data_IF_877931359640
#
_entry.id   IF_877931359640
#
_cell.length_a   1.000
_cell.length_b   1.000
_cell.length_c   1.000
_cell.angle_alpha   90.00
_cell.angle_beta   90.00
_cell.angle_gamma   90.00
#
_symmetry.space_group_name_H-M   'P 1'
#
loop_
_entity.id
_entity.type
_entity.pdbx_description
1 polymer ?
#
# COMPACT_ATOMS: atom_id res chain seq x y z
N UNK A 1 -2.80 21.61 11.62
CA UNK A 1 -3.89 20.99 11.53
C UNK A 1 -3.40 19.77 11.50
N UNK A 2 -3.54 18.98 12.45
CA UNK A 2 -3.28 17.45 12.09
C UNK A 2 -4.35 16.58 11.03
N UNK A 3 -3.57 15.84 10.33
CA UNK A 3 -4.92 15.12 9.29
C UNK A 3 -4.98 13.96 10.69
N UNK A 4 -6.62 14.32 10.49
CA UNK A 4 -7.30 13.30 11.30
C UNK A 4 -7.60 12.19 10.42
N UNK A 5 -7.18 10.84 11.10
CA UNK A 5 -7.44 9.66 10.21
C UNK A 5 -8.28 9.23 10.28
N UNK A 6 -9.41 8.54 9.17
CA UNK A 6 -10.87 8.86 8.67
C UNK A 6 -11.10 7.30 9.43
N UNK A 7 -12.28 7.01 9.67
CA UNK A 7 -12.51 5.63 10.27
C UNK A 7 -13.11 4.75 9.27
N UNK A 8 -12.43 3.56 9.48
CA UNK A 8 -13.11 2.17 7.99
C UNK A 8 -14.49 2.89 7.92
N UNK A 9 -15.41 3.02 9.17
CA UNK A 9 -16.93 3.45 8.28
C UNK A 9 -17.23 4.61 7.21
N UNK A 10 -16.14 5.50 7.76
CA UNK A 10 -16.21 7.22 7.04
C UNK A 10 -16.16 6.57 5.46
N UNK A 11 -14.95 5.71 5.31
CA UNK A 11 -14.76 5.17 4.15
C UNK A 11 -15.50 4.71 3.49
N UNK A 12 -16.38 3.89 4.06
CA UNK A 12 -17.23 2.58 3.63
C UNK A 12 -18.39 3.60 3.14
N UNK A 13 -18.64 4.47 3.72
CA UNK A 13 -19.79 5.00 3.56
C UNK A 13 -19.31 6.12 2.13
N UNK A 14 -18.22 6.75 2.05
CA UNK A 14 -17.87 7.64 1.08
C UNK A 14 -17.74 6.91 -0.13
N UNK A 15 -17.08 5.47 -0.25
CA UNK A 15 -16.94 4.82 -1.45
C UNK A 15 -18.66 4.70 -1.55
N UNK A 16 -19.92 4.16 -1.04
CA UNK A 16 -20.53 4.39 -1.43
C UNK A 16 -21.46 5.13 -2.20
N UNK A 17 -20.84 6.32 -1.58
CA UNK A 17 -21.55 7.81 -2.41
C UNK A 17 -20.90 7.96 -3.64
N UNK A 18 -19.70 7.93 -3.97
CA UNK A 18 -18.62 8.10 -4.55
C UNK A 18 -17.22 7.59 -5.03
N UNK A 19 -17.01 7.11 -6.45
CA UNK A 19 -15.72 6.24 -6.59
C UNK A 19 -14.75 6.96 -6.03
N UNK A 20 -13.44 6.74 -5.25
CA UNK A 20 -12.69 7.46 -5.27
C UNK A 20 -11.44 6.73 -5.81
N UNK A 21 -10.48 7.83 -6.53
CA UNK A 21 -9.70 7.07 -7.64
C UNK A 21 -8.07 6.82 -6.55
N UNK A 22 -7.75 5.60 -6.75
CA UNK A 22 -5.77 5.78 -6.58
C UNK A 22 -4.76 6.61 -7.71
N UNK A 23 -3.72 6.35 -6.97
CA UNK A 23 -2.54 6.72 -7.52
C UNK A 23 -2.23 6.03 -8.91
N UNK A 24 -1.55 6.12 -9.74
CA UNK A 24 -0.89 4.83 -10.35
C UNK A 24 0.43 4.50 -9.93
N UNK A 25 0.99 3.82 -11.09
CA UNK A 25 2.15 2.98 -10.69
C UNK A 25 3.76 3.85 -10.05
N UNK A 26 3.49 3.52 -8.89
CA UNK A 26 4.76 4.57 -8.45
C UNK A 26 6.15 4.47 -8.80
N UNK A 27 6.43 2.71 -8.85
CA UNK A 27 7.77 2.43 -9.00
C UNK A 27 8.25 2.57 -10.44
N UNK A 28 7.03 2.04 -11.07
CA UNK A 28 7.44 2.25 -13.09
C UNK A 28 7.67 3.79 -13.15
N UNK A 29 6.72 4.54 -12.69
CA UNK A 29 6.89 6.17 -12.96
C UNK A 29 8.53 6.47 -12.62
N UNK A 30 8.55 6.34 -11.35
CA UNK A 30 10.06 7.16 -10.53
C UNK A 30 11.04 6.30 -11.06
N UNK A 31 10.90 4.68 -11.72
CA UNK A 31 12.43 4.47 -13.05
C UNK A 31 12.40 5.15 -13.95
N UNK A 32 11.04 5.24 -14.42
CA UNK A 32 11.03 6.53 -15.81
C UNK A 32 11.58 7.51 -15.98
N UNK A 33 11.33 8.52 -15.02
CA UNK A 33 11.43 9.91 -15.09
C UNK A 33 12.68 10.15 -14.48
N UNK A 34 13.56 9.39 -13.25
CA UNK A 34 15.07 9.82 -12.85
C UNK A 34 15.54 8.74 -13.45
N UNK A 35 15.21 8.33 -14.75
CA UNK A 35 16.34 6.93 -15.26
C UNK A 35 17.32 5.97 -14.42
N UNK A 36 16.34 5.32 -13.48
CA UNK A 36 17.24 4.85 -12.37
C UNK A 36 16.60 3.22 -12.30
N UNK A 37 17.09 2.27 -12.05
CA UNK A 37 16.82 0.69 -12.04
C UNK A 37 16.88 0.50 -9.76
N UNK A 38 17.15 1.67 -8.93
CA UNK A 38 17.36 0.90 -7.95
C UNK A 38 15.68 0.94 -7.39
N UNK A 39 16.00 0.31 -6.24
CA UNK A 39 14.40 0.24 -5.43
C UNK A 39 13.43 1.64 -5.34
N UNK A 40 12.63 2.05 -5.53
CA UNK A 40 11.79 3.29 -5.40
C UNK A 40 12.15 3.27 -3.74
N UNK A 41 12.01 2.63 -2.81
CA UNK A 41 11.62 3.16 -1.46
C UNK A 41 13.25 3.37 -1.11
N UNK A 42 14.09 3.20 -1.41
CA UNK A 42 15.09 3.98 -1.03
C UNK A 42 14.88 4.95 -1.67
N UNK A 43 14.28 5.57 -1.90
CA UNK A 43 14.23 7.44 -2.02
C UNK A 43 13.58 7.89 -0.95
N UNK A 44 12.92 7.73 -0.24
CA UNK A 44 12.16 7.41 0.95
C UNK A 44 13.58 8.11 1.67
N UNK A 45 14.52 7.84 1.91
CA UNK A 45 15.72 8.02 2.46
C UNK A 45 16.69 8.89 1.77
N UNK A 46 17.02 8.62 0.52
CA UNK A 46 18.06 9.34 -0.17
C UNK A 46 17.79 10.57 -0.69
N UNK A 47 16.24 10.44 -1.68
CA UNK A 47 16.11 11.34 -2.60
C UNK A 47 14.64 11.94 -2.16
N UNK A 48 13.93 12.10 -0.55
CA UNK A 48 12.46 12.11 -0.16
C UNK A 48 12.03 13.36 -1.32
N UNK A 49 12.38 13.92 -1.92
CA UNK A 49 11.75 15.76 -2.89
C UNK A 49 11.62 14.53 -3.97
N UNK A 50 11.79 14.07 -4.47
CA UNK A 50 11.52 12.93 -5.65
C UNK A 50 9.85 11.96 -5.55
N UNK A 51 10.32 11.73 -4.10
CA UNK A 51 8.88 11.04 -3.59
C UNK A 51 7.49 11.78 -3.66
N UNK A 52 7.71 13.14 -3.20
CA UNK A 52 7.32 14.26 -3.05
C UNK A 52 6.65 14.72 -4.19
N UNK A 53 7.42 14.72 -4.78
CA UNK A 53 7.15 15.59 -6.63
C UNK A 53 5.89 14.54 -7.36
N UNK A 54 6.40 13.10 -7.13
CA UNK A 54 5.29 11.85 -7.63
C UNK A 54 3.89 12.39 -7.18
N UNK A 55 4.48 11.90 -5.77
CA UNK A 55 2.75 11.77 -4.89
C UNK A 55 2.05 13.39 -5.73
N UNK A 56 2.83 14.41 -5.54
CA UNK A 56 2.40 15.74 -6.04
C UNK A 56 1.55 15.43 -7.22
N UNK A 57 2.26 14.85 -8.73
CA UNK A 57 1.92 14.93 -9.39
C UNK A 57 0.50 13.86 -10.13
N UNK A 58 0.31 12.59 -9.14
CA UNK A 58 -0.62 12.13 -8.99
C UNK A 58 -2.00 12.68 -8.17
N UNK A 59 -1.61 14.06 -7.67
CA UNK A 59 -2.83 14.72 -6.97
C UNK A 59 -2.98 15.79 -7.60
N UNK A 60 -2.21 16.28 -8.30
CA UNK A 60 -2.61 17.31 -9.70
C UNK A 60 -3.69 16.10 -10.96
N UNK A 61 -3.09 15.20 -11.19
CA UNK A 61 -4.30 14.27 -12.21
C UNK A 61 -5.22 13.64 -11.33
N UNK A 62 -5.28 14.25 -10.28
CA UNK A 62 -6.92 13.91 -9.69
C UNK A 62 -7.05 12.64 -8.82
N UNK A 63 -5.68 12.23 -8.41
CA UNK A 63 -5.53 11.12 -7.29
C UNK A 63 -6.29 11.48 -5.73
N UNK A 64 -7.15 10.65 -5.60
CA UNK A 64 -8.14 11.10 -4.09
C UNK A 64 -7.02 9.95 -2.72
N UNK A 65 -6.96 8.77 -3.21
CA UNK A 65 -6.02 7.92 -2.27
C UNK A 65 -4.66 7.96 -2.78
N UNK A 66 -3.67 7.44 -2.23
CA UNK A 66 -1.90 7.88 -2.28
C UNK A 66 -1.66 6.38 -1.61
N UNK A 67 -0.62 5.52 -2.54
CA UNK A 67 -0.10 4.46 -2.32
C UNK A 67 1.43 4.98 -1.61
N UNK A 68 1.78 4.75 -0.25
CA UNK A 68 2.81 5.09 -0.09
C UNK A 68 4.09 4.58 -0.75
N UNK A 69 5.31 4.83 -1.01
CA UNK A 69 5.96 4.19 -1.67
C UNK A 69 7.34 3.11 -0.92
N UNK A 70 6.18 2.01 -0.64
CA UNK A 70 6.72 1.15 0.50
C UNK A 70 6.31 -0.15 -0.43
N UNK A 71 6.45 -0.50 -1.64
CA UNK A 71 5.32 -1.88 -1.66
C UNK A 71 6.39 -2.94 -1.87
N UNK A 72 7.90 -2.64 -1.71
CA UNK A 72 9.19 -3.50 -1.77
C UNK A 72 9.81 -3.01 -0.42
N UNK A 73 9.47 -2.37 0.53
CA UNK A 73 10.21 -1.88 2.00
C UNK A 73 9.92 -3.15 3.10
N UNK A 74 10.67 -4.00 2.93
CA UNK A 74 10.90 -5.01 3.56
C UNK A 74 12.32 -6.01 3.73
N UNK A 75 12.48 -6.97 4.37
CA UNK A 75 13.64 -7.78 4.70
C UNK A 75 14.10 -8.80 3.52
N UNK A 76 13.35 -8.83 2.86
CA UNK A 76 13.85 -9.87 1.20
C UNK A 76 13.63 -9.23 0.53
N UNK A 77 13.42 -7.88 0.31
CA UNK A 77 13.55 -7.01 -1.26
C UNK A 77 14.44 -6.05 -0.52
N UNK A 78 14.83 -5.30 0.65
CA UNK A 78 15.87 -4.46 0.96
C UNK A 78 17.56 -5.33 1.73
N UNK A 79 18.59 -4.99 1.51
CA UNK A 79 19.71 -5.24 1.98
C UNK A 79 19.42 -4.09 3.22
N UNK A 80 18.78 -3.96 4.06
CA UNK A 80 18.83 -3.12 4.93
C UNK A 80 18.82 -3.76 6.21
N UNK A 81 19.05 -3.06 7.94
CA UNK A 81 18.36 -3.07 8.97
C UNK A 81 17.58 -2.94 9.49
N UNK A 82 16.41 -3.67 10.37
CA UNK A 82 14.98 -3.80 10.82
C UNK A 82 15.14 -1.77 11.24
N UNK A 83 15.56 -1.30 11.59
CA UNK A 83 15.67 0.24 12.01
C UNK A 83 15.29 0.87 10.56
N UNK A 84 16.01 0.68 9.75
CA UNK A 84 16.26 1.03 8.35
C UNK A 84 14.81 1.22 7.35
N UNK A 85 14.45 -0.32 7.33
CA UNK A 85 13.27 -1.08 7.02
C UNK A 85 12.07 -0.17 7.66
N UNK A 86 12.04 0.21 9.03
CA UNK A 86 10.97 0.75 9.66
C UNK A 86 11.27 2.46 9.16
N UNK A 87 12.24 2.99 9.15
CA UNK A 87 12.65 4.32 8.76
C UNK A 87 11.67 4.72 7.16
N UNK A 88 12.37 3.84 6.27
CA UNK A 88 11.46 3.61 5.09
C UNK A 88 10.06 3.70 5.10
N UNK A 89 9.75 2.42 5.94
CA UNK A 89 8.27 2.69 6.14
C UNK A 89 7.37 3.88 6.94
N UNK A 90 8.11 4.94 7.66
CA UNK A 90 7.15 5.81 8.20
C UNK A 90 7.92 6.80 7.41
N UNK A 91 8.74 6.99 6.78
CA UNK A 91 8.91 7.67 5.60
C UNK A 91 8.38 7.82 4.74
N UNK A 92 7.79 6.68 3.67
CA UNK A 92 6.66 6.60 2.94
C UNK A 92 5.30 7.32 3.49
N UNK A 93 5.08 6.85 4.64
CA UNK A 93 3.85 7.57 5.12
C UNK A 93 3.53 9.08 5.34
N UNK A 94 4.97 9.93 5.98
CA UNK A 94 5.36 10.74 6.12
C UNK A 94 5.19 12.07 4.97
N UNK A 95 6.19 11.42 3.78
CA UNK A 95 6.20 11.76 2.17
C UNK A 95 5.40 12.08 1.84
N UNK A 96 4.11 11.25 1.68
CA UNK A 96 3.02 11.03 1.35
C UNK A 96 1.83 12.10 1.85
N UNK A 97 2.06 12.32 2.87
CA UNK A 97 1.31 13.32 4.03
C UNK A 97 2.00 14.98 3.28
N UNK A 98 3.40 14.45 3.64
CA UNK A 98 3.69 15.95 3.15
C UNK A 98 3.85 16.92 1.89
N UNK A 99 3.32 15.90 0.88
CA UNK A 99 3.13 16.19 -0.60
C UNK A 99 1.74 16.82 -0.11
N UNK A 100 0.63 16.01 0.34
CA UNK A 100 -1.20 16.39 0.36
C UNK A 100 -0.28 17.89 1.47
N UNK A 101 -0.28 17.61 2.18
CA UNK A 101 -0.27 19.49 2.98
C UNK A 101 0.59 20.49 1.97
N UNK A 102 1.52 20.30 1.26
CA UNK A 102 2.47 21.22 0.06
C UNK A 102 1.72 21.35 -0.93
N UNK A 103 0.82 20.70 -1.61
CA UNK A 103 -0.15 20.85 -2.61
C UNK A 103 -1.28 21.60 -2.24
N UNK A 104 -2.17 21.26 -1.11
CA UNK A 104 -3.10 22.12 -0.77
C UNK A 104 -2.95 23.46 -0.19
N UNK A 105 -1.80 23.57 0.14
CA UNK A 105 -1.10 25.16 0.97
C UNK A 105 -1.07 25.82 -0.67
N UNK A 106 -0.36 25.39 -1.61
CA UNK A 106 0.04 26.00 -3.13
C UNK A 106 -1.61 26.30 -4.10
N UNK A 107 -2.27 24.98 -3.88
CA UNK A 107 -3.54 25.25 -4.66
C UNK A 107 -5.18 25.50 -4.03
N UNK A 108 -5.03 25.83 -2.54
CA UNK A 108 -5.69 26.12 -2.16
C UNK A 108 -7.52 25.37 -1.85
N UNK A 109 -6.96 23.40 -2.76
CA UNK A 109 -7.74 22.69 -2.81
C UNK A 109 -8.04 21.81 -1.66
N UNK A 110 -9.12 21.37 -1.12
CA UNK A 110 -9.81 20.90 0.24
C UNK A 110 -10.54 19.77 0.14
N UNK A 111 -10.19 19.07 -1.07
CA UNK A 111 -10.57 17.84 -1.42
C UNK A 111 -9.95 16.81 -0.12
N UNK A 112 -10.83 16.12 -0.33
CA UNK A 112 -10.03 14.63 1.08
C UNK A 112 -9.73 13.82 0.23
N UNK A 113 -7.95 13.12 0.81
CA UNK A 113 -6.76 12.95 0.16
C UNK A 113 -6.53 11.81 1.57
N UNK A 114 -6.73 10.86 0.79
CA UNK A 114 -6.44 9.29 1.54
C UNK A 114 -5.02 8.74 1.75
N UNK A 115 -4.19 8.26 3.13
CA UNK A 115 -2.95 7.80 2.52
C UNK A 115 -3.34 6.39 2.73
N UNK A 116 -2.37 5.73 1.65
CA UNK A 116 -2.53 4.02 1.85
C UNK A 116 -1.69 3.17 2.36
N UNK A 117 -1.08 2.35 3.23
CA UNK A 117 0.19 1.93 3.33
C UNK A 117 0.19 1.11 1.96
N UNK A 118 1.30 0.70 1.39
CA UNK A 118 1.13 -0.19 0.27
C UNK A 118 2.42 -0.92 0.78
N UNK A 119 1.68 -2.32 0.70
CA UNK A 119 1.82 -3.70 1.05
C UNK A 119 2.17 -4.67 -0.39
N UNK A 120 3.52 -4.98 -1.12
CA UNK A 120 3.55 -5.97 -2.06
C UNK A 120 3.79 -7.16 -1.38
N UNK A 121 3.63 -8.07 -2.37
CA UNK A 121 3.93 -9.75 -2.38
C UNK A 121 5.92 -10.09 -1.95
N UNK A 122 6.09 -10.40 -0.67
CA UNK A 122 7.42 -10.61 -0.42
C UNK A 122 7.78 -12.01 -1.18
N UNK A 123 8.54 -11.97 -2.01
CA UNK A 123 9.38 -12.85 -3.04
C UNK A 123 10.03 -14.21 -1.99
N UNK A 124 9.21 -15.33 -1.62
CA UNK A 124 9.86 -16.10 -1.16
C UNK A 124 9.52 -17.56 -1.47
N UNK A 125 10.99 -18.53 -1.08
CA UNK A 125 10.68 -19.92 -2.14
C UNK A 125 10.56 -20.87 -0.40
N UNK A 126 9.18 -20.80 -0.53
CA UNK A 126 8.80 -22.30 0.08
C UNK A 126 8.25 -22.17 1.58
N UNK A 127 7.45 -23.00 1.76
CA UNK A 127 6.41 -23.17 3.22
C UNK A 127 7.46 -23.19 4.37
N UNK A 128 8.67 -23.46 4.14
CA UNK A 128 9.47 -23.68 5.46
C UNK A 128 9.75 -21.97 5.84
N UNK A 129 9.20 -20.84 5.48
CA UNK A 129 9.46 -19.32 6.37
C UNK A 129 8.05 -18.80 6.11
N UNK A 130 6.87 -19.68 6.21
CA UNK A 130 5.47 -18.64 6.47
C UNK A 130 5.61 -18.25 7.48
N UNK A 131 5.79 -18.53 9.06
CA UNK A 131 5.91 -17.95 10.19
C UNK A 131 7.05 -16.37 10.15
N UNK A 132 7.83 -16.27 9.56
CA UNK A 132 8.63 -15.83 9.30
C UNK A 132 8.17 -14.33 8.35
N UNK A 133 7.30 -14.83 7.42
CA UNK A 133 6.82 -13.80 6.21
C UNK A 133 5.52 -13.28 7.05
N UNK A 134 4.62 -14.52 7.79
CA UNK A 134 3.39 -13.88 8.74
C UNK A 134 3.96 -13.06 9.52
N UNK A 135 5.14 -12.69 10.20
CA UNK A 135 5.63 -12.14 11.34
C UNK A 135 6.02 -10.58 10.75
N UNK A 136 7.17 -10.84 9.62
CA UNK A 136 7.24 -9.40 8.52
C UNK A 136 6.09 -8.90 8.29
N UNK A 137 5.00 -9.05 7.58
CA UNK A 137 3.85 -8.95 7.07
C UNK A 137 2.71 -8.12 8.59
N UNK A 138 3.01 -8.61 9.94
CA UNK A 138 2.38 -8.37 10.65
C UNK A 138 3.48 -7.04 11.40
N UNK A 139 4.53 -7.18 11.24
CA UNK A 139 5.55 -5.95 11.84
C UNK A 139 5.55 -4.42 10.95
N UNK A 140 5.11 -4.59 9.35
CA UNK A 140 4.91 -3.35 8.26
C UNK A 140 3.45 -3.08 8.70
N UNK A 141 2.54 -3.92 9.39
CA UNK A 141 0.97 -3.58 8.86
C UNK A 141 1.13 -3.32 10.63
N UNK A 142 1.58 -3.15 11.61
CA UNK A 142 1.81 -2.29 12.84
C UNK A 142 2.69 -0.78 13.01
N UNK A 143 3.31 -1.17 12.12
CA UNK A 143 4.01 0.35 11.67
C UNK A 143 3.30 1.05 11.06
N UNK A 144 2.33 0.61 10.02
CA UNK A 144 1.48 1.52 9.15
C UNK A 144 -0.10 1.74 10.38
N UNK A 145 -0.01 0.87 11.36
CA UNK A 145 -1.20 1.09 12.44
C UNK A 145 -0.87 2.38 13.25
N UNK A 146 0.64 2.30 13.80
CA UNK A 146 0.84 3.22 14.38
C UNK A 146 0.84 4.95 13.83
N UNK A 147 1.57 4.77 12.31
CA UNK A 147 1.48 6.18 11.25
C UNK A 147 0.18 6.04 11.56
N UNK A 148 -1.38 5.34 11.44
CA UNK A 148 -2.28 5.88 11.21
C UNK A 148 -3.09 6.32 9.96
N UNK A 149 -2.38 5.16 8.94
CA UNK A 149 -3.31 5.26 7.42
C UNK A 149 -4.32 5.17 7.60
N UNK A 150 -5.08 5.30 6.31
CA UNK A 150 -6.53 5.48 6.11
C UNK A 150 -6.69 3.70 5.20
N UNK A 151 -5.67 3.53 4.54
CA UNK A 151 -6.29 2.25 4.12
C UNK A 151 -5.09 1.03 3.84
N UNK A 152 -5.31 0.32 4.32
CA UNK A 152 -3.84 -0.95 3.95
C UNK A 152 -4.43 -1.77 2.45
N UNK A 153 -3.46 -1.68 1.84
CA UNK A 153 -3.50 -2.10 0.54
C UNK A 153 -2.65 -3.10 0.57
N UNK A 154 -2.84 -4.37 -0.05
CA UNK A 154 -2.31 -5.46 0.18
C UNK A 154 -1.82 -6.01 -1.61
N UNK A 155 -1.17 -5.18 -2.48
CA UNK A 155 -1.27 -5.27 -3.97
C UNK A 155 -0.53 -6.16 -4.65
N UNK A 156 -0.71 -6.97 -5.76
CA UNK A 156 -0.24 -8.03 -6.53
C UNK A 156 0.53 -9.46 -5.54
N UNK A 157 -0.79 -9.81 -5.09
CA UNK A 157 -0.29 -10.86 -4.06
C UNK A 157 -1.00 -11.84 -5.43
N UNK A 158 -0.35 -13.17 -5.15
CA UNK A 158 -0.74 -14.58 -6.41
C UNK A 158 -1.66 -15.77 -5.33
N UNK A 159 -1.62 -15.20 -3.52
CA UNK A 159 -2.12 -15.97 -2.35
C UNK A 159 -2.06 -15.10 -1.32
N UNK A 160 -2.93 -15.42 -0.32
CA UNK A 160 -3.16 -14.36 0.76
C UNK A 160 -2.98 -15.29 1.98
N UNK A 161 -2.43 -16.26 2.37
CA UNK A 161 -2.80 -17.46 3.47
C UNK A 161 -1.49 -16.49 4.61
N UNK A 162 -0.82 -15.83 4.12
CA UNK A 162 0.61 -15.24 4.85
C UNK A 162 -0.13 -13.88 5.15
N UNK A 163 -1.18 -13.66 4.84
CA UNK A 163 -1.72 -12.12 4.93
C UNK A 163 -2.79 -12.46 6.12
N UNK A 164 -3.44 -13.63 6.76
CA UNK A 164 -3.99 -13.42 7.56
C UNK A 164 -4.31 -12.73 8.73
N UNK A 165 -2.54 -13.58 9.66
CA UNK A 165 -2.64 -12.89 10.97
C UNK A 165 -2.64 -11.30 11.10
N UNK A 166 -1.85 -10.76 10.06
CA UNK A 166 -1.84 -9.28 9.65
C UNK A 166 -3.37 -8.53 9.38
N UNK A 167 -3.83 -9.20 9.04
CA UNK A 167 -5.44 -8.66 8.28
C UNK A 167 -6.50 -8.50 9.90
N UNK A 168 -6.20 -9.58 10.65
CA UNK A 168 -6.80 -10.06 11.62
C UNK A 168 -6.10 -8.73 12.86
N UNK A 169 -4.88 -8.63 12.64
CA UNK A 169 -4.73 -7.95 13.53
C UNK A 169 -4.90 -6.46 13.31
N UNK A 170 -5.10 -6.06 12.28
CA UNK A 170 -5.56 -4.52 10.91
C UNK A 170 -7.09 -4.84 12.05
N UNK A 171 -7.62 -5.33 11.02
CA UNK A 171 -9.14 -5.85 11.52
C UNK A 171 -10.37 -4.45 11.42
N UNK A 172 -10.87 -3.94 12.53
CA UNK A 172 -11.89 -2.46 12.33
C UNK A 172 -10.90 -0.91 12.53
N UNK A 173 -9.93 -0.87 12.04
CA UNK A 173 -9.14 0.02 12.58
C UNK A 173 -8.49 0.50 11.55
N UNK A 174 -8.68 -0.24 10.01
CA UNK A 174 -8.53 0.84 8.65
C UNK A 174 -9.04 0.21 7.98
N UNK A 175 -9.09 0.55 6.67
CA UNK A 175 -10.25 0.01 5.64
C UNK A 175 -9.12 -1.07 5.08
N UNK A 176 -8.96 -2.03 4.12
CA UNK A 176 -8.91 -3.18 3.77
C UNK A 176 -8.96 -3.49 2.69
N UNK A 177 -7.74 -3.31 1.87
CA UNK A 177 -8.15 -4.19 0.34
C UNK A 177 -7.50 -5.07 -0.17
N UNK A 178 -7.70 -5.67 -0.56
CA UNK A 178 -6.43 -6.96 -1.19
C UNK A 178 -6.60 -6.92 -2.39
N UNK A 179 -5.90 -7.07 -3.69
CA UNK A 179 -5.91 -7.32 -4.80
C UNK A 179 -4.81 -8.11 -5.42
N UNK A 180 -5.04 -9.08 -6.22
CA UNK A 180 -4.67 -9.93 -6.61
C UNK A 180 -3.68 -9.89 -8.31
N UNK A 181 -2.83 -10.78 -8.44
CA UNK A 181 -2.46 -10.59 -9.91
C UNK A 181 -2.41 -11.76 -10.88
N UNK A 182 -3.09 -11.85 -11.90
CA UNK A 182 -3.31 -13.24 -12.12
C UNK A 182 -2.89 -12.97 -13.89
N UNK A 183 -2.91 -14.15 -14.62
CA UNK A 183 -1.76 -14.19 -15.97
C UNK A 183 -3.26 -13.77 -17.13
N UNK A 184 -2.74 -13.65 -18.05
CA UNK A 184 -4.34 -13.87 -19.32
C UNK A 184 -5.06 -14.90 -19.20
N UNK A 185 -5.36 -16.12 -18.67
CA UNK A 185 -5.85 -17.04 -18.35
C UNK A 185 -6.67 -17.19 -17.09
N UNK A 186 -6.51 -15.78 -16.52
CA UNK A 186 -7.16 -15.69 -14.59
C UNK A 186 -6.34 -16.85 -14.49
N UNK A 187 -5.20 -16.49 -14.11
CA UNK A 187 -4.81 -17.71 -12.84
C UNK A 187 -3.57 -16.41 -11.81
N UNK A 188 -3.65 -16.90 -10.85
CA UNK A 188 -2.53 -16.18 -9.81
C UNK A 188 -1.25 -17.30 -10.17
N UNK A 189 0.11 -16.79 -9.74
CA UNK A 189 1.25 -17.03 -9.96
C UNK A 189 0.85 -18.85 -8.87
N UNK A 190 0.66 -18.95 -8.37
CA UNK A 190 0.36 -19.81 -7.17
C UNK A 190 -0.83 -20.94 -7.41
N UNK A 191 -1.29 -20.55 -8.99
CA UNK A 191 -2.42 -21.91 -9.52
C UNK A 191 -3.68 -21.62 -9.21
N UNK A 192 -4.08 -20.61 -8.40
CA UNK A 192 -5.71 -19.80 -7.90
C UNK A 192 -5.86 -19.24 -9.14
N UNK A 193 -7.65 -19.65 -9.69
CA UNK A 193 -8.16 -18.65 -10.23
C UNK A 193 -8.55 -17.87 -9.83
N UNK A 194 -8.89 -16.66 -9.87
CA UNK A 194 -9.51 -15.25 -10.07
C UNK A 194 -10.33 -15.65 -9.41
N UNK A 195 -11.46 -16.50 -9.56
CA UNK A 195 -12.90 -16.62 -8.86
C UNK A 195 -12.67 -17.31 -7.65
N UNK A 196 -11.08 -18.32 -7.37
CA UNK A 196 -11.33 -18.88 -6.55
C UNK A 196 -10.90 -18.06 -5.34
N UNK A 197 -9.65 -16.63 -5.56
CA UNK A 197 -8.73 -15.91 -4.62
C UNK A 197 -10.28 -15.17 -4.37
N UNK A 198 -11.04 -14.62 -5.35
CA UNK A 198 -11.90 -13.29 -4.76
C UNK A 198 -12.98 -14.01 -3.63
N UNK A 199 -13.34 -15.47 -4.12
CA UNK A 199 -13.85 -16.14 -2.91
C UNK A 199 -13.42 -16.19 -1.88
N UNK A 200 -12.33 -16.57 -1.87
CA UNK A 200 -11.63 -16.78 -0.29
C UNK A 200 -11.38 -15.44 0.49
N UNK A 201 -11.24 -14.40 -0.32
CA UNK A 201 -10.93 -13.06 0.48
C UNK A 201 -12.18 -12.27 0.55
N UNK A 202 -12.78 -12.95 -0.27
CA UNK A 202 -14.42 -12.09 0.34
C UNK A 202 -15.40 -12.75 1.49
N UNK A 203 -14.88 -13.63 1.87
CA UNK A 203 -15.48 -14.94 3.30
C UNK A 203 -14.63 -14.14 4.50
N UNK A 204 -13.68 -13.06 4.41
CA UNK A 204 -13.11 -12.42 5.67
C UNK A 204 -13.45 -11.33 5.46
N UNK A 205 -13.77 -11.10 6.79
CA UNK A 205 -15.02 -9.68 6.88
C UNK A 205 -14.07 -8.94 7.42
N UNK A 206 -12.85 -8.81 7.99
CA UNK A 206 -12.22 -7.97 8.09
C UNK A 206 -11.53 -7.11 6.31
N UNK A 207 -12.00 -7.65 5.29
CA UNK A 207 -11.37 -7.22 3.69
C UNK A 207 -12.73 -6.25 3.36
N UNK A 208 -12.28 -5.10 2.77
CA UNK A 208 -13.34 -4.27 2.39
C UNK A 208 -13.57 -4.22 1.20
N UNK A 209 -12.50 -4.28 0.42
CA UNK A 209 -12.62 -4.51 -0.48
C UNK A 209 -11.53 -5.43 -1.52
N UNK A 210 -11.72 -5.94 -2.74
CA UNK A 210 -11.08 -7.27 -3.11
C UNK A 210 -10.90 -6.98 -4.68
N UNK A 211 -10.24 -6.72 -5.49
CA UNK A 211 -9.92 -6.37 -6.62
C UNK A 211 -8.48 -7.33 -7.51
N UNK A 212 -7.81 -7.06 -8.71
CA UNK A 212 -6.94 -7.06 -9.41
C UNK A 212 -5.75 -5.98 -9.61
N UNK A 213 -4.99 -6.44 -9.98
CA UNK A 213 -3.25 -5.04 -10.06
C UNK A 213 -2.73 -6.14 -11.12
N UNK A 214 -2.06 -5.31 -11.78
CA UNK A 214 -1.05 -6.05 -12.88
C UNK A 214 -0.88 -6.76 -14.09
#
# INVERSE_FOLDING_TARGET
MGNTKHTKEQIRERIQQKKLLFDGAFGTYYGGKYDTKQLPELANLEAPERVKEIHTEYLEAGAQILRTNTFAANSFCMDMSKEQIEETLRSGVRLAREAVAAWRARTGETKEVYIAGDIGQIPCDALAQKDTLCREYEEICRIFLEEGVDFFVFETFSEMEELLPAIKMIGEQAFITVQFSVNQFGYSNAGLSARKLLQRAGAIKEIDAVGFNC
#
